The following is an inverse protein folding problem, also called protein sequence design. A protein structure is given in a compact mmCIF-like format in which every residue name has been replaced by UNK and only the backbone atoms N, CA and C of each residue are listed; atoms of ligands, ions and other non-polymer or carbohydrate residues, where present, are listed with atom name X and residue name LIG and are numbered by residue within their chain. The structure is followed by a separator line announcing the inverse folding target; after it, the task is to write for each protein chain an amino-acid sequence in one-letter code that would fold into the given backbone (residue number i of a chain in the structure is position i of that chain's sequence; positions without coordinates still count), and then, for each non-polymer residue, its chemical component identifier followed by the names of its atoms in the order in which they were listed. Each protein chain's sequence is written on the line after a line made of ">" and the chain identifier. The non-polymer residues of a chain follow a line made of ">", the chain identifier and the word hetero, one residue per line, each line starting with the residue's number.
data_IF_874163559247
#
_entry.id   IF_874163559247
#
_cell.length_a   1.000
_cell.length_b   1.000
_cell.length_c   1.000
_cell.angle_alpha   90.00
_cell.angle_beta   90.00
_cell.angle_gamma   90.00
#
_symmetry.space_group_name_H-M   'P 1'
#
loop_
_entity.id
_entity.type
_entity.pdbx_description
1 polymer ?
#
# COMPACT_ATOMS: atom_id res chain seq x y z
N UNK A 1 -8.81 21.64 -2.03
CA UNK A 1 -8.72 20.71 -0.73
C UNK A 1 -7.35 19.30 -0.67
N UNK A 2 -6.21 19.35 0.17
CA UNK A 2 -5.83 17.92 0.01
C UNK A 2 -6.65 17.38 0.70
N UNK A 3 -6.56 15.55 -0.01
CA UNK A 3 -7.43 14.84 0.02
C UNK A 3 -7.01 14.47 0.81
N UNK A 4 -7.81 13.78 2.32
CA UNK A 4 -6.88 13.59 3.68
C UNK A 4 -7.16 12.12 3.51
N UNK A 5 -7.63 11.34 3.37
CA UNK A 5 -7.65 9.50 2.89
C UNK A 5 -6.94 9.44 1.87
N UNK A 6 -5.86 10.17 1.00
CA UNK A 6 -5.12 9.67 0.26
C UNK A 6 -3.30 10.76 0.73
N UNK A 7 -2.97 10.94 1.68
CA UNK A 7 -2.27 11.59 1.86
C UNK A 7 -0.80 11.00 2.34
N UNK A 8 -0.16 11.44 1.22
CA UNK A 8 1.13 10.55 1.41
C UNK A 8 1.87 10.30 3.05
N UNK A 9 2.28 8.98 3.33
CA UNK A 9 2.79 8.55 4.62
C UNK A 9 2.15 8.91 5.60
N UNK A 10 1.06 8.97 5.41
CA UNK A 10 -0.24 9.00 6.58
C UNK A 10 -1.40 7.74 6.34
N UNK A 11 -2.44 8.31 5.76
CA UNK A 11 -3.74 7.81 5.39
C UNK A 11 -3.50 6.91 3.87
N UNK A 12 -2.64 7.14 2.85
CA UNK A 12 -2.41 6.66 1.76
C UNK A 12 -1.98 5.42 1.75
N UNK A 13 -2.85 4.46 1.11
CA UNK A 13 -2.11 3.13 0.94
C UNK A 13 -0.76 2.82 0.81
N UNK A 14 -0.41 2.38 2.06
CA UNK A 14 1.04 1.25 2.37
C UNK A 14 1.35 0.30 2.83
N UNK A 15 2.34 0.06 2.17
CA UNK A 15 2.55 -1.96 2.47
C UNK A 15 3.77 -1.59 3.26
N UNK A 16 4.12 -2.54 4.02
CA UNK A 16 5.09 -2.75 4.80
C UNK A 16 5.45 -4.30 4.89
N UNK A 17 6.91 -3.97 5.19
CA UNK A 17 7.66 -5.07 5.18
C UNK A 17 6.91 -6.58 6.24
N UNK A 18 6.15 -6.10 7.60
CA UNK A 18 5.74 -7.04 8.15
C UNK A 18 5.24 -6.28 9.38
N UNK A 19 4.74 -6.65 10.56
CA UNK A 19 3.77 -6.08 11.99
C UNK A 19 5.33 -5.92 12.76
N UNK A 20 6.33 -6.45 12.81
CA UNK A 20 7.35 -6.49 13.90
C UNK A 20 8.36 -5.00 13.71
N UNK A 21 8.87 -5.13 12.74
CA UNK A 21 9.74 -4.22 12.19
C UNK A 21 8.90 -2.63 11.44
N UNK A 22 7.45 -2.81 10.78
CA UNK A 22 7.11 -2.30 10.47
C UNK A 22 7.43 -0.51 9.53
N UNK A 23 8.28 -1.52 8.78
CA UNK A 23 8.66 -0.63 7.98
C UNK A 23 8.41 -0.43 6.51
N UNK A 24 7.43 0.70 6.20
CA UNK A 24 7.07 1.21 4.87
C UNK A 24 8.07 1.04 3.94
N UNK A 25 7.09 0.10 2.55
CA UNK A 25 8.02 -0.04 1.36
C UNK A 25 7.84 1.10 0.69
N UNK A 26 8.91 1.05 -0.59
CA UNK A 26 8.86 1.60 -1.87
C UNK A 26 7.33 1.61 -2.58
N UNK A 27 7.05 2.78 -3.83
CA UNK A 27 5.61 2.22 -4.08
C UNK A 27 5.78 0.85 -5.43
N UNK A 28 6.77 0.42 -5.70
CA UNK A 28 6.76 -0.97 -6.02
C UNK A 28 7.37 -1.88 -5.43
N UNK A 29 7.19 -1.61 -4.21
CA UNK A 29 8.18 -2.80 -3.09
C UNK A 29 6.87 -3.69 -2.63
N UNK A 30 7.02 -4.52 -1.76
CA UNK A 30 6.08 -5.86 -1.50
C UNK A 30 6.56 -5.89 0.35
N UNK A 31 5.27 -6.61 0.98
CA UNK A 31 5.27 -6.52 2.58
C UNK A 31 3.93 -7.41 2.77
N UNK A 32 4.24 -7.78 3.94
CA UNK A 32 2.83 -9.04 4.46
C UNK A 32 2.28 -7.85 5.48
N UNK A 33 2.22 -6.69 5.23
CA UNK A 33 1.23 -5.70 5.90
C UNK A 33 0.82 -4.80 4.76
N UNK A 34 -0.87 -4.49 4.46
CA UNK A 34 -0.76 -3.12 4.19
C UNK A 34 -2.35 -2.59 4.81
N UNK A 35 -2.27 -1.22 4.95
CA UNK A 35 -3.06 0.17 5.68
C UNK A 35 -3.62 0.86 4.57
N UNK A 36 -4.78 1.28 4.73
CA UNK A 36 -5.18 2.14 4.13
C UNK A 36 -6.08 2.67 4.24
N UNK A 37 -6.72 4.04 4.38
CA UNK A 37 -7.84 5.01 4.66
C UNK A 37 -9.07 5.00 3.64
N UNK A 38 -10.15 5.05 4.50
CA UNK A 38 -11.66 4.81 3.48
C UNK A 38 -12.65 5.45 4.19
N UNK A 39 -13.14 6.64 3.44
CA UNK A 39 -14.53 7.41 3.91
C UNK A 39 -15.68 7.03 4.13
N UNK A 40 -15.90 6.22 5.14
CA UNK A 40 -17.19 5.49 4.77
C UNK A 40 -18.12 6.18 5.38
N UNK A 41 -18.17 7.11 5.78
CA UNK A 41 -19.72 7.70 6.59
C UNK A 41 -19.62 9.13 5.41
N UNK A 42 -18.24 9.77 4.83
CA UNK A 42 -18.49 10.71 3.88
C UNK A 42 -18.77 11.81 4.75
N UNK A 43 -18.03 12.35 5.59
CA UNK A 43 -17.82 13.18 6.27
C UNK A 43 -16.63 13.73 6.19
N UNK A 44 -15.64 13.50 5.57
CA UNK A 44 -14.17 14.06 4.89
C UNK A 44 -13.38 14.12 5.94
N UNK A 45 -13.75 13.35 7.19
CA UNK A 45 -12.92 13.89 8.43
C UNK A 45 -12.14 12.27 8.89
N UNK A 46 -11.07 11.78 9.17
CA UNK A 46 -10.12 10.68 9.49
C UNK A 46 -10.54 10.01 10.82
N UNK A 47 -11.34 9.25 10.78
CA UNK A 47 -11.86 8.19 11.82
C UNK A 47 -11.35 7.22 12.00
N UNK A 48 -11.06 6.20 13.11
CA UNK A 48 -10.39 5.54 13.17
C UNK A 48 -10.86 4.01 12.80
N UNK A 49 -12.42 4.30 12.43
CA UNK A 49 -12.81 3.20 12.08
C UNK A 49 -12.89 3.03 10.47
N UNK A 50 -12.26 3.90 10.04
CA UNK A 50 -11.96 4.26 8.22
C UNK A 50 -10.43 3.92 7.73
N UNK A 51 -9.59 3.70 8.68
CA UNK A 51 -8.41 3.10 9.08
C UNK A 51 -8.75 1.62 8.88
N UNK A 52 -8.39 0.99 7.73
CA UNK A 52 -8.30 -0.51 7.11
C UNK A 52 -7.46 -0.72 6.96
N UNK A 53 -7.11 -2.25 6.89
CA UNK A 53 -5.57 -3.03 6.51
C UNK A 53 -5.96 -4.52 6.86
N UNK A 54 -4.76 -5.34 6.62
CA UNK A 54 -4.68 -6.31 6.02
C UNK A 54 -2.84 -6.42 6.72
N UNK A 55 -2.79 -7.87 7.98
CA UNK A 55 -1.46 -8.41 8.19
C UNK A 55 -1.07 -9.72 8.40
N UNK A 56 -0.47 -10.30 7.83
CA UNK A 56 0.22 -11.64 8.53
C UNK A 56 0.92 -11.85 10.17
N UNK A 57 0.32 -12.36 10.97
CA UNK A 57 1.07 -12.54 12.65
C UNK A 57 2.65 -13.24 12.30
N UNK A 58 2.82 -13.31 12.96
CA UNK A 58 4.03 -14.43 13.60
C UNK A 58 3.61 -15.73 14.23
N UNK A 59 2.75 -15.99 14.26
CA UNK A 59 1.56 -16.67 14.15
C UNK A 59 1.05 -17.89 13.57
N UNK A 60 1.27 -17.18 12.20
CA UNK A 60 0.88 -17.91 10.80
C UNK A 60 -1.29 -17.42 10.34
N UNK A 61 -1.64 -16.27 11.40
CA UNK A 61 -2.94 -15.65 11.66
C UNK A 61 -2.99 -14.39 10.29
N UNK A 62 -3.71 -14.41 9.61
CA UNK A 62 -4.33 -13.63 8.69
C UNK A 62 -5.01 -12.68 9.67
N UNK A 63 -4.88 -11.28 9.34
CA UNK A 63 -6.42 -10.20 10.58
C UNK A 63 -6.07 -8.79 9.46
N UNK A 64 -7.67 -8.33 10.05
CA UNK A 64 -8.48 -7.76 9.25
C UNK A 64 -8.09 -6.31 10.42
N UNK A 65 -8.08 -4.98 9.99
CA UNK A 65 -8.21 -3.97 11.01
C UNK A 65 -9.16 -3.12 10.86
N UNK A 66 -9.66 -3.65 12.35
CA UNK A 66 -11.13 -2.98 12.49
C UNK A 66 -11.41 -1.56 12.71
N UNK A 67 -10.39 -1.07 13.82
CA UNK A 67 -10.44 0.15 13.90
C UNK A 67 -8.61 0.62 14.16
N UNK A 68 -8.42 1.88 14.23
CA UNK A 68 -6.66 2.25 14.13
C UNK A 68 -6.69 3.54 14.39
N UNK A 69 -5.31 3.93 14.96
CA UNK A 69 -4.52 5.19 15.50
C UNK A 69 -4.51 6.11 14.75
N UNK A 70 -5.58 6.98 15.18
CA UNK A 70 -5.46 8.17 14.03
C UNK A 70 -3.95 9.17 14.26
N UNK A 71 -3.87 8.81 15.39
CA UNK A 71 -2.33 9.60 15.72
C UNK A 71 -1.16 8.82 14.46
N UNK A 72 -1.16 7.40 14.10
CA UNK A 72 -0.29 6.87 13.60
C UNK A 72 -0.75 6.10 12.57
N UNK A 73 -2.03 6.58 11.71
CA UNK A 73 -3.03 6.05 10.69
C UNK A 73 -1.99 4.96 9.53
N UNK A 74 -0.79 5.07 9.50
CA UNK A 74 -0.13 4.23 8.64
C UNK A 74 0.91 3.42 9.34
N UNK A 75 0.08 2.41 10.07
CA UNK A 75 0.81 1.77 11.08
C UNK A 75 0.40 0.44 10.84
N UNK A 76 0.94 -0.94 10.89
CA UNK A 76 1.12 -2.06 11.12
C UNK A 76 1.31 -2.40 12.38
N UNK A 77 1.92 -2.30 13.18
CA UNK A 77 1.89 -2.17 14.83
C UNK A 77 0.72 -2.41 15.23
N UNK A 78 0.61 -3.55 16.55
CA UNK A 78 -0.53 -3.60 17.27
C UNK A 78 -0.72 -2.44 18.49
N UNK A 79 -0.11 -1.76 18.13
CA UNK A 79 -0.21 -0.43 19.70
C UNK A 79 -1.16 0.46 19.51
N UNK A 80 -1.71 0.47 19.71
CA UNK A 80 -3.42 1.19 19.68
C UNK A 80 -4.24 1.38 18.23
N UNK A 81 -3.79 0.04 17.63
CA UNK A 81 -4.62 -0.10 16.54
C UNK A 81 -5.54 -1.61 16.99
N UNK A 82 -6.52 -1.98 16.66
CA UNK A 82 -7.60 -3.00 16.66
C UNK A 82 -7.53 -4.32 15.19
N UNK A 83 -7.43 -5.37 15.97
CA UNK A 83 -6.98 -6.09 14.74
C UNK A 83 -7.61 -7.49 15.16
N UNK A 84 -8.63 -8.22 13.67
CA UNK A 84 -9.40 -9.02 14.09
C UNK A 84 -8.69 -10.23 13.27
N UNK A 85 -8.55 -11.48 13.58
CA UNK A 85 -8.88 -12.69 13.13
C UNK A 85 -9.57 -12.67 11.87
N UNK A 86 -9.00 -13.10 10.77
CA UNK A 86 -9.55 -13.27 9.59
C UNK A 86 -9.11 -14.76 9.27
N UNK A 87 -8.40 -15.52 9.27
CA UNK A 87 -8.41 -17.18 9.43
C UNK A 87 -7.90 -17.27 10.81
N UNK A 88 -8.84 -19.12 10.80
CA UNK A 88 -8.68 -19.74 11.91
C UNK A 88 -7.88 -20.72 12.34
N UNK A 89 -6.61 -19.61 13.40
CA UNK A 89 -5.07 -21.14 13.56
C UNK A 89 -5.77 -22.69 13.79
N UNK A 90 -6.87 -22.52 14.65
CA UNK A 90 -7.45 -24.39 14.54
C UNK A 90 -7.11 -25.06 13.16
N UNK A 91 -7.65 -24.46 12.41
CA UNK A 91 -7.69 -25.26 11.02
C UNK A 91 -6.93 -24.84 10.00
N UNK A 92 -6.01 -23.51 9.85
CA UNK A 92 -5.41 -23.68 8.77
C UNK A 92 -3.76 -22.79 9.53
N UNK A 93 -2.98 -22.65 8.93
CA UNK A 93 -1.77 -21.99 8.89
C UNK A 93 -0.99 -21.23 7.70
N UNK A 94 -1.02 -19.94 7.90
CA UNK A 94 -0.85 -19.42 7.10
C UNK A 94 0.94 -18.68 6.70
N UNK A 95 1.39 -19.64 6.30
CA UNK A 95 3.30 -19.60 5.97
C UNK A 95 3.24 -18.15 4.85
N UNK A 96 2.53 -17.74 4.18
CA UNK A 96 2.95 -16.28 3.53
C UNK A 96 1.96 -15.58 2.96
N UNK A 97 2.22 -14.49 3.35
CA UNK A 97 0.73 -13.54 2.68
C UNK A 97 1.45 -12.28 2.22
N UNK A 98 1.67 -12.14 1.14
CA UNK A 98 2.42 -10.94 0.24
C UNK A 98 1.68 -10.29 -0.41
N UNK A 99 1.81 -8.24 -0.12
CA UNK A 99 0.96 -7.86 -1.16
C UNK A 99 2.37 -7.40 -1.71
N UNK A 100 2.25 -6.99 -2.89
CA UNK A 100 3.39 -6.64 -4.05
C UNK A 100 2.80 -5.78 -4.93
N UNK A 101 3.77 -4.32 -4.94
CA UNK A 101 2.78 -3.49 -5.79
C UNK A 101 4.11 -3.23 -7.26
N UNK A 102 4.56 -4.34 -7.59
CA UNK A 102 5.64 -3.93 -8.53
C UNK A 102 4.99 -3.83 -9.78
N UNK A 103 3.71 -4.44 -10.02
CA UNK A 103 2.85 -3.77 -11.65
C UNK A 103 2.09 -2.33 -11.24
N UNK A 104 2.44 -1.81 -10.21
CA UNK A 104 1.86 0.08 -10.16
C UNK A 104 2.94 0.70 -11.21
N UNK A 105 1.99 1.88 -11.48
CA UNK A 105 2.92 2.48 -12.11
C UNK A 105 2.51 3.96 -11.86
N UNK A 106 3.63 4.78 -12.55
CA UNK A 106 3.24 6.24 -11.91
C UNK A 106 3.96 7.15 -12.79
N UNK A 107 3.29 8.10 -13.74
CA UNK A 107 3.17 9.09 -15.05
C UNK A 107 3.18 10.29 -14.27
N UNK A 108 4.43 11.11 -14.88
CA UNK A 108 4.26 12.68 -14.66
C UNK A 108 3.61 13.12 -15.86
N UNK A 109 2.52 13.84 -15.91
CA UNK A 109 1.49 14.09 -17.23
C UNK A 109 1.77 15.44 -17.73
N UNK A 110 2.90 15.89 -17.13
CA UNK A 110 3.34 17.18 -17.55
C UNK A 110 4.92 17.05 -18.85
N UNK A 111 4.90 15.78 -18.45
CA UNK A 111 5.91 15.35 -19.74
C UNK A 111 5.58 14.61 -20.89
N UNK A 112 5.97 15.43 -22.14
CA UNK A 112 6.90 16.13 -22.63
C UNK A 112 6.50 17.77 -22.29
N UNK A 113 7.35 18.31 -21.97
CA UNK A 113 7.38 19.57 -20.97
C UNK A 113 8.69 20.31 -21.74
N UNK A 114 9.80 20.32 -22.48
CA UNK A 114 11.10 20.61 -23.04
C UNK A 114 11.79 20.90 -22.19
N UNK A 115 11.49 20.31 -20.64
CA UNK A 115 12.50 21.18 -19.08
C UNK A 115 13.19 19.88 -19.25
N UNK A 116 14.60 19.98 -18.87
CA UNK A 116 15.41 18.47 -18.27
C UNK A 116 14.78 18.61 -16.48
N UNK A 117 13.96 17.40 -16.30
CA UNK A 117 13.68 17.59 -15.13
C UNK A 117 14.68 17.10 -13.80
N UNK A 118 15.58 16.04 -14.48
CA UNK A 118 16.28 14.84 -13.90
C UNK A 118 17.84 15.76 -13.61
N UNK A 119 18.01 16.95 -14.37
CA UNK A 119 19.12 17.42 -14.04
C UNK A 119 20.29 16.54 -15.29
N UNK A 120 20.06 15.46 -16.23
CA UNK A 120 20.69 14.82 -16.96
C UNK A 120 21.15 15.71 -18.37
N UNK A 121 21.55 15.16 -19.45
CA UNK A 121 21.67 15.53 -20.53
C UNK A 121 20.97 15.84 -21.96
N UNK A 122 19.85 15.10 -21.48
CA UNK A 122 18.92 14.92 -22.77
C UNK A 122 17.43 15.57 -21.91
N UNK A 123 16.43 15.98 -22.61
CA UNK A 123 15.12 16.66 -22.49
C UNK A 123 14.19 15.59 -22.78
N UNK A 124 12.91 15.73 -22.28
CA UNK A 124 11.73 15.00 -22.71
C UNK A 124 12.25 13.83 -22.69
N UNK A 125 12.59 13.16 -21.95
CA UNK A 125 13.66 11.50 -21.95
C UNK A 125 11.80 10.84 -21.41
N UNK A 126 12.26 9.20 -21.77
CA UNK A 126 11.41 8.25 -21.37
C UNK A 126 11.29 8.16 -19.52
N UNK A 127 12.54 8.44 -18.95
CA UNK A 127 12.31 8.43 -17.47
C UNK A 127 11.94 8.97 -17.16
N UNK A 128 11.95 10.77 -17.62
CA UNK A 128 11.04 11.80 -16.93
C UNK A 128 9.34 11.58 -16.68
N UNK A 129 8.74 10.77 -17.74
CA UNK A 129 7.82 9.99 -17.80
C UNK A 129 7.30 9.41 -16.30
N UNK A 130 8.44 8.63 -16.08
CA UNK A 130 7.82 7.26 -15.14
C UNK A 130 8.25 8.11 -13.81
N UNK A 131 7.60 8.46 -12.97
CA UNK A 131 7.40 9.48 -11.66
C UNK A 131 8.17 8.71 -10.52
N UNK A 132 8.26 7.03 -10.81
CA UNK A 132 9.33 6.41 -9.71
C UNK A 132 10.53 6.71 -10.74
N UNK A 133 11.06 6.85 -11.41
CA UNK A 133 12.74 6.92 -11.75
C UNK A 133 12.59 8.65 -11.15
N UNK A 134 12.12 9.67 -11.98
CA UNK A 134 12.33 10.66 -11.77
C UNK A 134 11.38 11.11 -11.32
N UNK A 135 11.89 11.48 -9.83
CA UNK A 135 10.33 11.87 -8.52
C UNK A 135 10.45 13.21 -9.24
N UNK A 136 8.81 14.44 -9.19
CA UNK A 136 9.00 15.37 -9.28
C UNK A 136 9.55 16.18 -8.17
N UNK A 137 10.48 17.43 -8.15
CA UNK A 137 10.35 18.10 -6.78
C UNK A 137 9.21 18.89 -6.68
N UNK A 138 9.00 19.21 -4.92
CA UNK A 138 7.90 19.29 -4.33
C UNK A 138 7.88 21.11 -4.87
N UNK A 139 7.28 21.67 -5.38
CA UNK A 139 6.74 22.86 -6.05
C UNK A 139 6.82 23.44 -7.37
N UNK A 140 6.86 22.19 -7.53
CA UNK A 140 7.54 22.31 -9.66
C UNK A 140 6.08 22.68 -9.86
N UNK A 141 4.95 21.91 -9.77
CA UNK A 141 3.73 22.03 -10.34
C UNK A 141 3.57 20.61 -11.21
N UNK A 142 4.51 20.32 -11.35
CA UNK A 142 4.24 18.63 -11.93
C UNK A 142 2.98 17.63 -11.43
N UNK A 143 2.41 17.13 -12.39
CA UNK A 143 1.35 16.42 -11.72
C UNK A 143 1.43 14.81 -12.07
N UNK A 144 1.25 13.91 -10.96
CA UNK A 144 1.46 12.54 -11.07
C UNK A 144 0.61 11.72 -11.24
N UNK A 145 0.02 11.24 -12.08
CA UNK A 145 -0.85 9.76 -11.68
C UNK A 145 -0.69 8.76 -11.92
N UNK A 146 -0.78 7.92 -10.20
CA UNK A 146 -0.25 6.80 -9.81
C UNK A 146 -1.17 5.58 -9.72
N UNK A 147 -1.16 4.70 -10.80
CA UNK A 147 -1.84 3.39 -10.78
C UNK A 147 -1.31 2.44 -9.80
N UNK A 148 -2.39 1.90 -8.86
CA UNK A 148 -1.49 1.30 -8.06
C UNK A 148 -2.55 -0.49 -7.98
N UNK A 149 -1.48 -1.13 -8.40
CA UNK A 149 -2.29 -2.34 -8.97
C UNK A 149 -1.04 -3.52 -7.64
N UNK A 150 -2.31 -4.59 -6.73
CA UNK A 150 -1.64 -5.27 -6.08
C UNK A 150 -1.53 -6.69 -6.19
N UNK A 151 -0.65 -7.20 -6.26
CA UNK A 151 -0.74 -8.84 -6.30
C UNK A 151 -0.48 -9.10 -5.28
N UNK A 152 -1.36 -10.25 -4.99
CA UNK A 152 -1.73 -10.58 -3.12
C UNK A 152 -1.65 -12.10 -3.60
N UNK A 153 -0.12 -12.70 -3.12
CA UNK A 153 -0.52 -14.01 -2.72
C UNK A 153 -0.46 -14.53 -1.06
N UNK A 154 -1.47 -15.59 -0.61
CA UNK A 154 -1.45 -16.51 -0.01
C UNK A 154 -1.40 -17.54 -0.14
N UNK A 155 -0.20 -18.15 0.71
CA UNK A 155 -0.25 -20.06 0.84
C UNK A 155 -0.77 -20.18 2.29
N UNK A 156 -1.15 -21.35 2.23
CA UNK A 156 -1.70 -21.82 4.16
C UNK A 156 -2.01 -23.33 4.28
N UNK A 157 -1.91 -23.46 5.22
CA UNK A 157 -2.01 -25.99 4.72
C UNK A 157 -2.70 -25.47 6.06
N UNK A 158 -3.14 -26.98 5.67
CA UNK A 158 -4.27 -27.30 7.41
C UNK A 158 -2.82 -27.44 8.35
N UNK A 159 -3.54 -27.14 9.44
CA UNK A 159 -2.66 -27.00 10.88
C UNK A 159 -2.37 -28.26 11.43
N UNK A 160 -3.20 -29.41 11.15
CA UNK A 160 -2.79 -30.60 11.58
C UNK A 160 -2.08 -31.64 10.34
N UNK A 161 -1.84 -31.39 9.00
CA UNK A 161 -1.50 -31.66 7.72
C UNK A 161 -0.93 -31.01 6.98
N UNK A 162 0.32 -30.13 7.03
CA UNK A 162 1.64 -29.33 6.18
C UNK A 162 1.48 -29.99 4.92
N UNK A 163 1.01 -31.04 4.54
CA UNK A 163 1.13 -31.82 2.93
C UNK A 163 -0.15 -30.95 2.39
N UNK A 164 -1.31 -31.03 2.79
CA UNK A 164 -2.90 -30.20 2.44
C UNK A 164 -2.41 -28.50 2.64
N UNK A 165 -1.87 -28.11 0.96
CA UNK A 165 -1.37 -27.10 1.16
C UNK A 165 -1.84 -26.05 -0.47
N UNK A 166 -2.50 -24.96 -0.27
CA UNK A 166 -3.01 -24.57 -1.27
C UNK A 166 -2.04 -22.69 -1.15
N UNK A 167 -1.75 -22.31 -2.56
CA UNK A 167 -1.58 -21.27 -2.82
C UNK A 167 -2.23 -20.34 -3.39
N UNK A 168 -2.82 -19.51 -3.80
CA UNK A 168 -3.99 -18.79 -4.51
C UNK A 168 -2.67 -17.18 -4.69
N UNK A 169 -2.83 -16.64 -5.82
CA UNK A 169 -1.94 -15.49 -6.35
C UNK A 169 -3.65 -14.62 -6.94
N UNK A 170 -3.97 -13.56 -6.63
CA UNK A 170 -4.87 -12.22 -7.56
C UNK A 170 -4.14 -10.77 -7.17
N UNK A 171 -4.62 -10.19 -8.97
CA UNK A 171 -4.18 -9.16 -9.10
C UNK A 171 -5.35 -7.92 -8.59
N UNK A 172 -5.33 -7.04 -7.95
CA UNK A 172 -5.98 -6.12 -7.22
C UNK A 172 -5.79 -4.46 -8.26
N UNK A 173 -6.63 -3.94 -8.59
CA UNK A 173 -6.62 -2.84 -9.29
C UNK A 173 -7.28 -1.89 -7.92
N UNK A 174 -6.51 -0.93 -7.33
CA UNK A 174 -7.48 0.32 -6.67
C UNK A 174 -7.77 0.95 -7.59
N UNK A 175 -9.29 1.33 -7.34
CA UNK A 175 -10.12 1.94 -7.87
C UNK A 175 -10.10 3.59 -8.39
N UNK A 176 -8.88 4.24 -7.29
CA UNK A 176 -8.88 5.46 -7.15
C UNK A 176 -7.19 5.48 -7.33
N UNK A 177 -6.92 6.12 -8.44
CA UNK A 177 -5.84 6.03 -9.11
C UNK A 177 -5.15 7.14 -7.68
N UNK A 178 -3.89 7.81 -7.63
CA UNK A 178 -3.35 8.34 -6.83
C UNK A 178 -3.14 9.71 -7.35
N UNK A 179 -3.74 10.43 -7.50
CA UNK A 179 -3.05 12.31 -7.98
C UNK A 179 -2.42 12.98 -6.75
N UNK A 180 -1.27 13.70 -7.61
CA UNK A 180 -0.66 14.24 -6.55
C UNK A 180 0.03 15.29 -7.64
N UNK A 181 -0.27 16.67 -7.01
CA UNK A 181 0.38 18.12 -7.29
C UNK A 181 1.76 18.71 -6.34
N UNK A 182 2.85 18.14 -7.02
CA UNK A 182 4.29 18.36 -6.51
C UNK A 182 4.80 19.87 -6.41
#
# INVERSE_FOLDING_TARGET
>A
ASNLFAANGTTALGVFNNMTSNTQQAATGSGSCIVYAYDMDEDGVVDAEELAGFRLTTAGVVQLRTSGNTAAPNSCATTSNTWSDLTDSDFITVSTLTFDLANSNCLNTREPDSTNNDGDASTDEPDEYNCYTSVPTGGSGNITVETREITITLTANLTNDSFVRLTQTQNVRVRNDLVRVH
#
